data_IF_760174583895
#
_entry.id   IF_760174583895
#
_cell.length_a   1.000
_cell.length_b   1.000
_cell.length_c   1.000
_cell.angle_alpha   90.00
_cell.angle_beta   90.00
_cell.angle_gamma   90.00
#
_symmetry.space_group_name_H-M   'P 1'
#
loop_
_entity.id
_entity.type
_entity.pdbx_description
1 polymer ?
#
# COMPACT_ATOMS: atom_id res chain seq x y z
N UNK A 1 19.39 -15.73 6.37
CA UNK A 1 20.56 -15.95 5.66
C UNK A 1 20.40 -15.35 4.45
N UNK A 2 21.17 -13.80 4.28
CA UNK A 2 21.30 -13.45 3.59
C UNK A 2 22.56 -12.90 2.67
N UNK A 3 22.71 -11.99 1.50
CA UNK A 3 23.91 -11.61 0.56
C UNK A 3 24.58 -10.92 1.99
N UNK A 4 26.26 -11.16 1.99
CA UNK A 4 26.10 -10.21 3.17
C UNK A 4 27.08 -9.14 1.38
N UNK A 5 27.25 -7.63 2.08
CA UNK A 5 27.92 -6.91 1.39
C UNK A 5 28.88 -6.71 0.57
N UNK A 6 29.95 -7.26 0.99
CA UNK A 6 31.07 -8.34 0.55
C UNK A 6 30.71 -9.06 -0.31
N UNK A 7 30.03 -10.12 -0.51
CA UNK A 7 29.89 -11.02 -1.23
C UNK A 7 29.17 -10.38 -2.72
N UNK A 8 27.77 -9.85 -2.26
CA UNK A 8 27.46 -8.50 -3.10
C UNK A 8 28.42 -7.92 -4.42
N UNK A 9 29.04 -7.02 -3.58
CA UNK A 9 30.17 -6.75 -4.43
C UNK A 9 31.42 -7.18 -4.77
N UNK A 10 32.11 -8.37 -4.70
CA UNK A 10 32.62 -8.93 -4.80
C UNK A 10 34.11 -8.32 -4.01
N UNK A 11 34.14 -7.93 -2.76
CA UNK A 11 35.10 -7.26 -2.71
C UNK A 11 35.40 -7.46 -0.75
N UNK A 12 36.80 -7.02 -0.63
CA UNK A 12 37.03 -7.33 0.68
C UNK A 12 36.25 -6.47 2.00
N UNK A 13 35.89 -5.62 1.75
CA UNK A 13 35.34 -4.50 2.89
C UNK A 13 33.80 -3.58 2.05
N UNK A 14 33.24 -3.43 2.78
CA UNK A 14 32.55 -2.34 2.03
C UNK A 14 31.83 -1.02 3.55
N UNK A 15 31.49 -0.12 2.96
CA UNK A 15 30.84 0.58 3.29
C UNK A 15 29.83 1.36 3.06
N UNK A 16 28.71 1.89 4.06
CA UNK A 16 27.80 2.79 3.53
C UNK A 16 28.12 3.56 3.09
N UNK A 17 27.41 4.40 2.29
CA UNK A 17 26.92 5.75 1.68
C UNK A 17 25.73 6.14 1.71
N UNK A 18 25.07 5.33 1.87
CA UNK A 18 23.24 5.78 2.09
C UNK A 18 22.69 4.88 2.15
N UNK A 19 21.47 5.13 3.08
CA UNK A 19 20.11 4.16 2.98
C UNK A 19 19.81 4.94 4.92
N UNK A 20 19.05 3.82 5.23
CA UNK A 20 18.44 4.27 6.94
C UNK A 20 18.94 2.98 7.77
N UNK A 21 19.77 2.14 7.18
CA UNK A 21 20.36 1.42 8.15
C UNK A 21 20.08 -0.22 8.12
N UNK A 22 18.43 -0.38 7.53
CA UNK A 22 17.89 -1.10 7.01
C UNK A 22 17.90 -1.89 5.69
N UNK A 23 17.39 -0.86 4.70
CA UNK A 23 18.23 -0.35 3.54
C UNK A 23 19.24 -0.14 3.22
N UNK A 24 20.78 -0.82 3.10
CA UNK A 24 21.89 -0.22 2.87
C UNK A 24 22.08 -0.06 1.55
N UNK A 25 22.72 1.10 0.51
CA UNK A 25 23.95 1.30 -0.64
C UNK A 25 24.80 1.33 -0.23
N UNK A 26 25.46 0.04 -0.24
CA UNK A 26 26.95 -0.20 -0.02
C UNK A 26 28.02 0.19 -1.23
N UNK A 27 29.28 0.61 -0.70
CA UNK A 27 29.98 1.10 -1.76
C UNK A 27 31.39 0.27 -1.16
N UNK A 28 32.48 -0.65 -2.32
CA UNK A 28 34.04 -0.91 -1.83
C UNK A 28 34.70 -0.06 -0.77
N UNK A 29 34.93 -0.78 0.15
CA UNK A 29 36.05 0.79 0.91
C UNK A 29 37.64 0.08 0.61
N UNK A 30 38.21 0.95 0.81
CA UNK A 30 39.93 1.00 1.37
C UNK A 30 39.92 0.70 2.26
N UNK A 31 41.21 0.43 3.30
CA UNK A 31 41.57 0.16 4.41
C UNK A 31 40.82 1.41 5.46
N UNK A 32 40.77 2.43 5.15
CA UNK A 32 40.36 3.72 6.15
C UNK A 32 38.58 3.88 6.23
N UNK A 33 37.83 2.76 5.42
CA UNK A 33 36.56 2.44 5.70
C UNK A 33 36.44 3.63 4.60
N UNK A 34 37.01 4.30 3.62
CA UNK A 34 36.38 5.39 2.87
C UNK A 34 36.05 4.49 1.48
N UNK A 35 34.94 5.28 1.01
CA UNK A 35 34.10 4.57 -0.89
C UNK A 35 35.05 4.54 -1.75
N UNK A 36 35.74 3.65 -1.99
CA UNK A 36 36.86 3.05 -3.20
C UNK A 36 35.94 2.92 -4.12
N UNK A 37 36.86 3.30 -5.49
CA UNK A 37 36.76 3.27 -6.57
C UNK A 37 36.10 1.65 -7.26
N UNK A 38 35.29 1.22 -8.08
CA UNK A 38 34.94 -0.22 -8.37
C UNK A 38 36.01 -0.48 -9.37
N UNK A 39 36.11 -2.13 -9.97
CA UNK A 39 36.69 -2.27 -10.73
C UNK A 39 36.69 -1.91 -12.17
N UNK A 40 38.34 -1.09 -12.78
CA UNK A 40 38.32 -0.40 -14.20
C UNK A 40 37.77 -1.31 -15.33
N UNK A 41 37.04 -1.13 -16.41
CA UNK A 41 36.65 -1.23 -17.08
C UNK A 41 37.41 -0.89 -18.55
N UNK A 42 37.51 -1.85 -19.28
CA UNK A 42 38.21 -1.71 -20.80
C UNK A 42 37.18 -1.41 -21.55
N UNK A 43 36.79 0.11 -22.30
CA UNK A 43 35.77 -0.07 -23.09
C UNK A 43 36.32 1.52 -24.11
N UNK A 44 36.11 1.39 -25.04
CA UNK A 44 36.52 1.98 -25.99
C UNK A 44 38.03 2.27 -26.36
N UNK A 45 38.84 1.09 -25.77
CA UNK A 45 40.89 1.66 -25.96
C UNK A 45 40.82 2.22 -24.45
N UNK A 46 40.05 2.87 -23.62
CA UNK A 46 40.12 3.59 -22.66
C UNK A 46 39.87 2.68 -21.48
N UNK A 47 40.59 3.03 -20.30
CA UNK A 47 40.60 2.39 -18.74
C UNK A 47 39.20 3.61 -18.18
N UNK A 48 37.92 2.98 -18.14
CA UNK A 48 37.23 4.15 -17.36
C UNK A 48 36.55 3.24 -15.78
N UNK A 49 36.82 4.26 -15.21
CA UNK A 49 36.37 4.16 -13.82
C UNK A 49 34.84 4.17 -13.66
N UNK A 50 34.72 2.72 -12.73
CA UNK A 50 32.78 3.02 -12.29
C UNK A 50 33.03 2.82 -10.74
N UNK A 51 31.98 3.32 -10.65
CA UNK A 51 30.77 3.60 -9.16
C UNK A 51 30.38 2.08 -9.08
N UNK A 52 31.04 1.11 -8.34
CA UNK A 52 30.19 -0.10 -8.10
C UNK A 52 29.17 0.39 -7.00
N UNK A 53 27.76 0.23 -7.11
CA UNK A 53 26.98 0.61 -5.91
C UNK A 53 26.12 -0.81 -5.56
N UNK A 54 26.37 -1.38 -4.34
CA UNK A 54 25.62 -2.59 -4.02
C UNK A 54 23.98 -2.18 -3.43
N UNK A 55 23.05 -2.20 -3.67
CA UNK A 55 21.70 -1.74 -2.56
C UNK A 55 21.47 -3.53 -2.15
N UNK A 56 21.56 -3.42 -0.94
CA UNK A 56 21.92 -4.29 0.66
C UNK A 56 19.71 -4.22 1.11
N UNK A 57 19.06 -5.11 0.91
CA UNK A 57 17.74 -5.22 1.24
C UNK A 57 17.55 -6.17 2.34
N UNK A 58 18.49 -7.10 2.37
CA UNK A 58 18.45 -8.72 3.15
C UNK A 58 17.99 -8.04 4.76
N UNK A 59 18.59 -6.95 5.58
CA UNK A 59 17.85 -6.56 6.78
C UNK A 59 16.26 -6.14 6.50
N UNK A 60 15.56 -5.91 5.32
CA UNK A 60 14.00 -5.63 5.18
C UNK A 60 13.47 -6.98 4.80
N UNK A 61 14.11 -8.20 4.65
CA UNK A 61 13.62 -9.41 3.90
C UNK A 61 13.82 -10.70 4.97
N UNK A 62 14.66 -10.54 6.09
CA UNK A 62 14.90 -11.51 6.94
C UNK A 62 14.42 -11.52 8.72
N UNK A 63 13.35 -11.97 8.85
CA UNK A 63 12.54 -12.23 10.24
C UNK A 63 11.67 -13.04 10.12
N UNK A 64 10.76 -12.96 11.15
CA UNK A 64 9.82 -14.00 11.15
C UNK A 64 8.03 -13.00 10.30
N UNK A 65 7.67 -12.14 11.39
CA UNK A 65 6.29 -11.42 11.46
C UNK A 65 6.59 -10.37 9.68
N UNK A 66 7.90 -9.92 9.87
CA UNK A 66 8.45 -8.75 8.69
C UNK A 66 8.38 -9.88 7.30
N UNK A 67 8.67 -10.89 7.13
CA UNK A 67 8.69 -11.86 5.96
C UNK A 67 7.67 -11.74 5.29
N UNK A 68 6.13 -11.95 6.32
CA UNK A 68 4.74 -12.42 5.88
C UNK A 68 4.69 -10.93 5.53
N UNK A 69 4.71 -9.88 6.69
CA UNK A 69 4.12 -8.46 5.70
C UNK A 69 4.78 -8.19 4.66
N UNK A 70 6.14 -8.75 4.29
CA UNK A 70 7.01 -7.98 2.96
C UNK A 70 6.18 -8.71 1.52
N UNK A 71 5.79 -10.43 2.50
CA UNK A 71 5.33 -10.84 1.31
C UNK A 71 3.77 -10.64 0.47
N UNK A 72 3.11 -9.60 1.80
CA UNK A 72 1.54 -8.69 1.22
C UNK A 72 2.15 -7.49 0.82
N UNK A 73 2.76 -6.98 1.33
CA UNK A 73 3.46 -5.77 0.31
C UNK A 73 4.08 -5.93 -0.68
N UNK A 74 4.44 -7.17 -1.53
CA UNK A 74 5.40 -6.98 -2.50
C UNK A 74 4.64 -6.77 -3.38
N UNK A 75 3.56 -7.18 -3.97
CA UNK A 75 2.80 -7.23 -5.09
C UNK A 75 2.82 -5.33 -5.27
N UNK A 76 2.71 -4.34 -4.22
CA UNK A 76 2.42 -3.09 -4.72
C UNK A 76 3.82 -2.35 -4.52
N UNK A 77 5.04 -3.31 -3.96
CA UNK A 77 6.58 -2.98 -4.54
C UNK A 77 7.17 -2.98 -5.75
N UNK A 78 6.20 -4.24 -6.33
CA UNK A 78 6.01 -4.34 -7.62
C UNK A 78 5.39 -3.74 -8.87
N UNK A 79 4.20 -3.06 -8.28
CA UNK A 79 3.29 -2.12 -9.24
C UNK A 79 4.34 -0.68 -8.90
N UNK A 80 5.11 -0.43 -8.03
CA UNK A 80 5.68 0.93 -8.31
C UNK A 80 7.11 1.00 -8.53
N UNK A 81 7.64 -0.15 -8.79
CA UNK A 81 8.73 -0.35 -9.39
C UNK A 81 8.84 -0.18 -10.80
N UNK A 82 7.50 -1.29 -11.57
CA UNK A 82 7.35 -0.98 -12.61
C UNK A 82 6.58 0.24 -13.23
N UNK A 83 6.23 0.78 -12.74
CA UNK A 83 5.74 2.69 -12.51
C UNK A 83 7.21 3.24 -13.17
N UNK A 84 8.43 3.30 -12.33
CA UNK A 84 9.28 3.73 -12.72
C UNK A 84 10.10 3.42 -13.53
N UNK A 85 9.92 1.97 -14.53
CA UNK A 85 10.56 1.02 -15.24
C UNK A 85 9.64 1.71 -16.69
N UNK A 86 8.98 2.44 -16.70
CA UNK A 86 8.29 2.70 -18.11
C UNK A 86 9.44 3.84 -18.19
N UNK A 87 9.38 3.99 -20.26
CA UNK A 87 10.18 4.39 -20.85
C UNK A 87 9.83 6.11 -20.96
N UNK A 88 10.77 7.16 -20.71
CA UNK A 88 10.48 8.54 -20.93
C UNK A 88 9.89 8.72 -22.82
N UNK A 89 8.12 9.45 -22.38
CA UNK A 89 7.94 9.69 -23.75
C UNK A 89 8.58 10.41 -24.92
N UNK A 90 8.89 10.31 -25.97
CA UNK A 90 10.09 11.53 -26.79
C UNK A 90 8.91 12.54 -27.06
N UNK A 91 9.58 13.70 -27.59
CA UNK A 91 8.72 14.29 -27.99
C UNK A 91 8.33 14.42 -29.11
N UNK A 92 6.91 15.00 -29.66
CA UNK A 92 6.39 14.90 -31.02
C UNK A 92 5.68 13.54 -31.49
N UNK A 93 6.14 12.62 -30.51
CA UNK A 93 5.22 11.27 -30.83
C UNK A 93 4.39 10.59 -30.30
N UNK A 94 2.87 11.29 -31.02
CA UNK A 94 1.54 11.21 -30.30
C UNK A 94 1.30 9.45 -29.75
N UNK A 95 1.77 8.59 -30.43
CA UNK A 95 1.55 7.37 -30.10
C UNK A 95 2.10 6.54 -28.74
N UNK A 96 3.35 7.09 -28.87
CA UNK A 96 4.60 6.81 -27.45
C UNK A 96 3.68 7.34 -26.66
N UNK A 97 3.27 8.48 -26.74
CA UNK A 97 2.31 9.58 -25.81
C UNK A 97 1.18 9.15 -24.90
N UNK A 98 0.25 8.62 -25.96
CA UNK A 98 -1.17 7.62 -25.16
C UNK A 98 -0.63 6.27 -24.97
N UNK A 99 0.64 5.47 -25.43
CA UNK A 99 0.79 4.30 -24.83
C UNK A 99 0.75 4.34 -23.67
N UNK A 100 2.43 5.49 -23.42
CA UNK A 100 2.75 5.66 -22.04
C UNK A 100 1.51 6.19 -20.94
N UNK A 101 0.74 6.91 -21.27
CA UNK A 101 -0.54 7.30 -20.35
C UNK A 101 -1.10 6.21 -20.40
N UNK A 102 -1.37 5.50 -21.26
CA UNK A 102 -2.24 3.96 -20.99
C UNK A 102 -1.44 2.95 -19.80
N UNK A 103 -0.33 2.86 -20.00
CA UNK A 103 0.54 2.15 -19.07
C UNK A 103 0.69 2.34 -17.97
N UNK A 104 0.61 3.88 -17.61
CA UNK A 104 0.48 4.49 -16.27
C UNK A 104 -0.98 4.34 -15.39
N UNK A 105 -2.08 4.67 -16.60
CA UNK A 105 -3.05 4.45 -16.04
C UNK A 105 -3.85 3.03 -15.38
N UNK A 106 -2.96 1.89 -16.48
CA UNK A 106 -3.23 0.23 -15.99
C UNK A 106 -2.46 0.10 -14.68
N UNK A 107 -1.16 0.55 -14.50
CA UNK A 107 -0.55 0.29 -13.43
C UNK A 107 -0.86 0.97 -12.06
N UNK A 108 -1.76 2.15 -12.01
CA UNK A 108 -2.15 2.60 -11.29
C UNK A 108 -3.87 2.19 -10.78
N UNK A 109 -4.36 1.43 -11.35
CA UNK A 109 -5.48 0.77 -11.52
C UNK A 109 -5.45 -0.37 -10.81
N UNK A 110 -3.87 -1.28 -11.92
CA UNK A 110 -3.95 -2.68 -11.00
C UNK A 110 -3.54 -2.45 -9.63
N UNK A 111 -2.66 -0.92 -8.83
CA UNK A 111 -2.76 -0.76 -7.58
C UNK A 111 -3.75 -0.63 -6.15
N UNK A 112 -4.51 -0.44 -7.31
CA UNK A 112 -5.76 0.55 -6.37
C UNK A 112 -6.73 -1.00 -6.33
N UNK A 113 -6.89 -1.88 -7.75
CA UNK A 113 -7.23 -2.86 -7.81
C UNK A 113 -6.55 -4.10 -6.22
N UNK A 114 -5.42 -4.43 -6.10
CA UNK A 114 -4.81 -4.31 -4.87
C UNK A 114 -4.87 -4.10 -3.74
N UNK A 115 -5.38 -3.24 -3.41
CA UNK A 115 -5.97 -2.43 -2.08
C UNK A 115 -7.15 -2.99 -2.11
N UNK A 116 -7.79 -2.74 -3.05
CA UNK A 116 -9.31 -3.34 -3.06
C UNK A 116 -9.34 -4.90 -2.40
N UNK A 117 -9.16 -5.73 -3.10
CA UNK A 117 -8.74 -7.07 -3.00
C UNK A 117 -8.17 -7.16 -1.73
N UNK A 118 -6.92 -7.02 -1.11
CA UNK A 118 -5.91 -6.76 0.42
C UNK A 118 -6.88 -6.73 1.62
N UNK A 119 -7.75 -5.20 1.26
CA UNK A 119 -8.97 -4.98 2.36
C UNK A 119 -10.19 -5.65 2.50
N UNK A 120 -10.60 -6.29 1.23
CA UNK A 120 -11.73 -6.91 1.11
C UNK A 120 -11.61 -8.60 1.41
N UNK A 121 -10.32 -8.79 1.78
CA UNK A 121 -9.71 -10.05 2.56
C UNK A 121 -9.99 -10.15 3.39
N UNK A 122 -8.90 -8.93 3.82
CA UNK A 122 -8.66 -8.69 5.52
C UNK A 122 -9.91 -8.17 6.59
N UNK A 123 -11.39 -7.53 5.57
CA UNK A 123 -12.51 -7.59 6.54
C UNK A 123 -13.33 -8.36 6.49
N UNK A 124 -13.13 -9.52 5.71
CA UNK A 124 -13.58 -10.59 5.85
C UNK A 124 -13.27 -11.88 6.80
N UNK A 125 -11.75 -11.90 7.15
CA UNK A 125 -11.17 -12.09 8.00
C UNK A 125 -11.64 -11.76 9.36
N UNK A 126 -11.25 -10.54 9.28
CA UNK A 126 -11.36 -9.93 10.86
C UNK A 126 -12.75 -9.65 11.27
N UNK A 127 -13.93 -9.62 10.35
CA UNK A 127 -14.73 -9.47 10.81
C UNK A 127 -15.64 -10.84 11.45
N UNK A 128 -15.11 -11.96 10.67
CA UNK A 128 -15.29 -13.30 10.96
C UNK A 128 -14.63 -13.84 12.35
N UNK A 129 -13.17 -13.37 12.47
CA UNK A 129 -12.70 -13.38 13.48
C UNK A 129 -13.06 -13.26 15.03
N UNK A 130 -12.98 -11.95 15.11
CA UNK A 130 -13.57 -10.41 15.84
C UNK A 130 -14.66 -10.93 16.18
N UNK A 131 -15.70 -10.19 15.16
CA UNK A 131 -16.83 -9.96 15.70
C UNK A 131 -18.33 -10.71 15.48
N UNK A 132 -17.83 -12.11 14.52
CA UNK A 132 -18.49 -13.44 14.71
C UNK A 132 -17.94 -14.38 15.58
N UNK A 133 -16.49 -14.78 15.79
CA UNK A 133 -16.10 -15.89 16.33
C UNK A 133 -15.75 -15.23 17.69
N UNK A 134 -14.65 -14.33 17.85
CA UNK A 134 -14.26 -14.14 18.92
C UNK A 134 -15.41 -13.42 20.16
N UNK A 135 -16.36 -12.32 19.42
CA UNK A 135 -17.07 -11.59 20.34
C UNK A 135 -18.84 -12.29 20.76
N UNK A 136 -18.44 -13.52 19.92
CA UNK A 136 -19.97 -14.38 20.13
C UNK A 136 -19.93 -14.37 22.20
N UNK A 137 -21.21 -14.39 22.08
CA UNK A 137 -21.97 -14.61 23.28
C UNK A 137 -21.88 -16.25 23.41
N UNK A 138 -21.06 -16.26 24.95
CA UNK A 138 -20.52 -17.09 25.37
C UNK A 138 -18.99 -17.78 24.46
N UNK A 139 -18.16 -17.19 24.05
CA UNK A 139 -16.80 -17.77 23.32
C UNK A 139 -15.52 -17.24 24.72
N UNK A 140 -15.05 -18.59 25.06
CA UNK A 140 -13.62 -18.65 25.94
C UNK A 140 -12.67 -17.74 25.22
N UNK A 141 -12.76 -16.91 24.00
CA UNK A 141 -11.72 -16.19 22.96
C UNK A 141 -11.69 -15.00 23.45
N UNK A 142 -11.07 -14.33 24.09
CA UNK A 142 -11.21 -12.67 24.52
C UNK A 142 -11.87 -12.76 25.85
N UNK A 143 -11.30 -13.67 26.97
CA UNK A 143 -11.50 -13.66 28.25
C UNK A 143 -11.66 -12.72 29.24
N UNK A 144 -10.93 -11.42 28.64
CA UNK A 144 -11.08 -10.05 29.43
C UNK A 144 -11.86 -9.12 28.60
N UNK A 145 -13.03 -9.33 28.04
CA UNK A 145 -13.32 -8.69 27.43
C UNK A 145 -15.12 -8.73 28.15
N UNK A 146 -15.56 -7.15 28.81
CA UNK A 146 -16.86 -7.30 29.40
C UNK A 146 -17.68 -7.82 28.78
N UNK A 147 -18.99 -8.76 29.52
CA UNK A 147 -19.91 -9.02 28.42
C UNK A 147 -21.10 -7.77 28.03
N UNK A 148 -20.98 -6.78 28.65
CA UNK A 148 -22.11 -5.92 27.42
C UNK A 148 -21.68 -5.79 26.14
N UNK A 149 -20.10 -6.09 25.86
CA UNK A 149 -19.14 -5.86 24.41
C UNK A 149 -20.19 -7.04 23.67
N UNK A 150 -20.31 -8.03 24.40
CA UNK A 150 -20.83 -8.83 23.69
C UNK A 150 -22.22 -9.16 23.64
N UNK A 151 -23.05 -9.14 23.78
CA UNK A 151 -24.34 -8.18 24.14
C UNK A 151 -24.98 -7.74 23.30
N UNK A 152 -24.43 -6.34 22.54
CA UNK A 152 -24.39 -5.46 21.87
C UNK A 152 -23.78 -5.25 20.58
N UNK A 153 -24.42 -6.08 19.84
CA UNK A 153 -24.17 -6.11 18.29
C UNK A 153 -23.45 -5.11 17.30
N UNK A 154 -24.25 -3.85 17.47
CA UNK A 154 -23.12 -3.06 16.96
C UNK A 154 -21.79 -2.93 17.22
N UNK A 155 -21.25 -3.04 18.71
CA UNK A 155 -19.85 -2.87 19.58
C UNK A 155 -18.68 -3.93 19.37
N UNK A 156 -19.85 -5.53 19.04
CA UNK A 156 -19.36 -6.46 18.80
C UNK A 156 -18.47 -6.42 16.97
N UNK A 157 -19.48 -5.49 16.18
CA UNK A 157 -18.90 -5.51 14.88
C UNK A 157 -18.28 -4.03 14.41
N UNK A 158 -18.11 -3.12 15.49
CA UNK A 158 -17.19 -2.13 15.45
C UNK A 158 -15.55 -2.35 15.89
N UNK A 159 -15.64 -3.49 16.89
CA UNK A 159 -14.43 -4.26 16.86
C UNK A 159 -13.56 -4.77 16.40
N UNK A 160 -14.47 -5.60 14.98
CA UNK A 160 -14.34 -6.55 14.19
C UNK A 160 -13.30 -5.48 13.36
N UNK A 161 -14.59 -3.78 13.28
CA UNK A 161 -14.10 -3.28 12.04
C UNK A 161 -12.15 -2.03 12.25
N UNK A 162 -12.40 -2.34 13.66
CA UNK A 162 -11.28 -1.36 14.27
C UNK A 162 -10.03 -1.50 13.71
N UNK A 163 -9.39 -3.38 13.41
CA UNK A 163 -8.09 -3.40 13.04
C UNK A 163 -7.73 -2.98 11.56
N UNK A 164 -8.91 -3.03 10.52
CA UNK A 164 -9.18 -2.57 9.35
C UNK A 164 -8.80 -0.76 9.54
N UNK A 165 -9.60 -0.32 9.98
CA UNK A 165 -9.46 1.81 9.63
C UNK A 165 -7.92 1.64 10.59
N UNK A 166 -7.40 0.73 11.18
CA UNK A 166 -6.10 1.08 11.89
C UNK A 166 -5.07 0.55 11.04
N UNK A 167 -5.40 -0.13 10.06
CA UNK A 167 -4.25 -0.68 8.92
C UNK A 167 -4.46 0.54 8.08
N UNK A 168 -5.69 0.82 7.68
CA UNK A 168 -6.07 1.87 6.44
C UNK A 168 -5.24 3.00 6.59
N UNK A 169 -5.71 3.68 8.41
CA UNK A 169 -4.74 4.63 8.83
C UNK A 169 -3.05 5.04 8.70
N UNK A 170 -2.67 3.47 9.26
CA UNK A 170 -1.24 3.52 9.41
C UNK A 170 -0.77 3.58 7.57
N UNK A 171 -1.02 3.11 7.05
CA UNK A 171 -1.30 3.15 5.48
C UNK A 171 -0.82 4.46 4.64
N UNK A 172 -2.26 4.94 5.26
CA UNK A 172 -2.27 6.52 4.65
C UNK A 172 -0.96 7.30 5.55
N UNK A 173 -0.64 6.89 6.68
CA UNK A 173 0.11 7.99 7.33
C UNK A 173 1.77 7.77 6.76
N UNK A 174 2.35 6.09 6.61
CA UNK A 174 3.54 6.36 5.94
C UNK A 174 4.26 7.08 5.01
N UNK A 175 3.41 7.26 3.88
CA UNK A 175 4.02 8.30 2.64
C UNK A 175 4.42 9.35 3.12
N UNK A 176 3.58 10.25 4.17
CA UNK A 176 3.51 11.44 4.82
C UNK A 176 5.08 11.54 5.55
N UNK A 177 5.73 10.53 5.92
CA UNK A 177 7.27 10.72 6.49
C UNK A 177 7.99 11.19 5.03
N UNK A 178 8.28 12.82 5.14
CA UNK A 178 9.32 13.35 4.41
C UNK A 178 10.71 12.41 4.82
N UNK A 179 11.30 11.83 4.17
CA UNK A 179 12.91 11.38 3.88
C UNK A 179 13.51 12.52 3.94
N UNK A 180 13.39 13.37 4.59
CA UNK A 180 14.62 14.41 4.78
C UNK A 180 16.18 13.72 5.04
N UNK A 181 16.96 13.67 3.34
CA UNK A 181 18.30 13.10 3.12
C UNK A 181 18.85 14.50 4.27
N UNK A 182 19.47 13.58 4.65
CA UNK A 182 20.55 14.61 5.70
C UNK A 182 22.04 15.48 5.20
N UNK A 183 22.13 15.21 3.74
CA UNK A 183 23.18 15.58 3.20
C UNK A 183 22.64 15.87 1.69
N UNK A 184 22.56 17.21 2.43
CA UNK A 184 22.28 18.68 1.59
C UNK A 184 23.56 19.48 0.91
N UNK A 185 24.40 19.08 1.69
CA UNK A 185 25.93 19.54 1.25
C UNK A 185 26.99 19.29 0.40
N UNK A 186 26.37 18.09 -0.90
CA UNK A 186 27.01 17.91 -1.81
C UNK A 186 26.40 18.03 -3.13
N UNK A 187 25.44 18.69 -2.95
CA UNK A 187 24.39 19.31 -4.35
C UNK A 187 25.57 20.46 -5.51
N UNK A 188 26.63 19.26 -5.82
CA UNK A 188 27.16 20.17 -6.95
C UNK A 188 27.13 18.95 -8.12
N UNK A 189 26.56 19.34 -9.02
CA UNK A 189 26.66 18.21 -10.70
C UNK A 189 26.48 16.87 -10.52
N UNK A 190 25.21 15.77 -10.07
CA UNK A 190 25.37 14.96 -10.61
C UNK A 190 23.68 14.85 -10.71
N UNK A 191 23.56 14.68 -12.11
CA UNK A 191 21.91 14.85 -12.80
C UNK A 191 22.03 12.94 -12.81
N UNK A 192 21.70 12.58 -11.68
CA UNK A 192 21.42 10.99 -11.72
C UNK A 192 20.21 10.72 -12.54
N UNK A 193 20.04 10.11 -13.27
CA UNK A 193 18.68 9.33 -13.94
C UNK A 193 17.71 8.91 -13.31
N UNK A 194 18.20 8.95 -12.30
CA UNK A 194 17.02 8.20 -10.91
C UNK A 194 16.19 9.27 -9.89
N UNK A 195 16.75 10.48 -10.04
CA UNK A 195 16.12 11.94 -9.51
C UNK A 195 14.52 11.69 -9.33
N UNK A 196 13.95 11.74 -8.33
CA UNK A 196 12.39 11.83 -8.28
C UNK A 196 12.25 13.37 -8.49
N UNK A 197 11.73 13.58 -10.16
CA UNK A 197 10.98 14.83 -10.18
C UNK A 197 9.73 15.02 -9.63
N UNK A 198 10.02 16.37 -9.12
CA UNK A 198 8.77 16.38 -8.51
C UNK A 198 7.17 15.70 -8.15
N UNK A 199 6.51 15.10 -7.60
CA UNK A 199 5.04 14.37 -7.38
C UNK A 199 4.31 14.93 -6.98
N UNK A 200 3.76 16.68 -7.53
CA UNK A 200 2.33 16.84 -7.44
C UNK A 200 1.11 16.18 -7.32
N UNK A 201 1.24 14.96 -7.59
CA UNK A 201 0.37 13.55 -7.29
C UNK A 201 -0.03 12.99 -6.30
N UNK A 202 0.80 12.70 -5.43
CA UNK A 202 0.57 11.73 -4.51
C UNK A 202 -0.41 12.09 -3.94
N UNK A 203 -0.80 12.67 -3.28
CA UNK A 203 -1.86 13.10 -2.01
C UNK A 203 -3.20 12.99 -2.52
N UNK A 204 -3.64 12.73 -4.22
CA UNK A 204 -4.51 13.03 -4.86
C UNK A 204 -4.38 11.44 -4.83
N UNK A 205 -3.98 10.61 -5.23
CA UNK A 205 -3.56 8.94 -5.34
C UNK A 205 -4.02 8.31 -3.68
N UNK A 206 -3.28 8.76 -3.20
CA UNK A 206 -3.38 8.59 -1.71
C UNK A 206 -4.72 8.32 -1.25
N UNK A 207 -5.46 9.56 -1.21
CA UNK A 207 -7.06 9.90 -1.12
C UNK A 207 -7.74 8.76 -1.64
N UNK A 208 -7.52 8.02 -3.23
CA UNK A 208 -8.21 7.57 -3.86
C UNK A 208 -8.08 6.04 -3.06
N UNK A 209 -7.09 5.85 -2.50
CA UNK A 209 -6.47 4.07 -2.22
C UNK A 209 -7.37 4.45 -0.74
N UNK A 210 -7.41 5.53 -0.54
CA UNK A 210 -7.89 5.49 0.90
C UNK A 210 -9.60 5.21 1.17
N UNK A 211 -10.34 6.24 0.15
CA UNK A 211 -11.47 6.01 -0.06
C UNK A 211 -12.02 4.74 -0.61
N UNK A 212 -11.48 4.31 -1.74
CA UNK A 212 -11.36 2.43 -2.03
C UNK A 212 -11.56 2.24 -1.07
N UNK A 213 -10.50 1.50 -0.34
CA UNK A 213 -10.39 0.72 1.40
C UNK A 213 -11.17 1.56 2.10
N UNK A 214 -11.96 2.13 2.49
CA UNK A 214 -13.20 2.15 3.35
C UNK A 214 -14.54 1.82 2.72
N UNK A 215 -14.54 1.85 1.16
CA UNK A 215 -15.70 1.37 0.24
C UNK A 215 -15.88 -0.24 0.78
N UNK A 216 -13.98 -1.02 0.71
CA UNK A 216 -13.99 -2.03 0.72
C UNK A 216 -14.50 -2.53 2.24
N UNK A 217 -14.27 -1.94 3.53
CA UNK A 217 -14.94 -2.25 4.56
C UNK A 217 -16.42 -2.01 4.96
N UNK A 218 -16.70 -0.98 4.11
CA UNK A 218 -18.17 -0.83 3.79
C UNK A 218 -19.49 -1.95 3.57
N UNK A 219 -19.20 -2.52 1.82
CA UNK A 219 -19.16 -3.30 1.28
C UNK A 219 -20.19 -4.43 1.83
N UNK A 220 -18.93 -5.46 2.50
CA UNK A 220 -19.55 -6.85 2.87
C UNK A 220 -20.08 -6.37 4.09
N UNK A 221 -20.57 -5.17 4.82
CA UNK A 221 -20.92 -5.29 6.00
C UNK A 221 -22.42 -5.04 5.59
N UNK A 222 -22.55 -4.10 4.23
CA UNK A 222 -24.07 -4.28 3.23
C UNK A 222 -23.98 -5.07 2.62
N UNK A 223 -24.10 -6.53 3.11
CA UNK A 223 -24.33 -8.04 2.34
C UNK A 223 -23.48 -8.26 0.94
N UNK A 224 -22.58 -7.53 0.43
CA UNK A 224 -21.79 -7.34 -0.93
C UNK A 224 -22.25 -6.95 -1.86
N UNK A 225 -21.15 -6.78 -2.68
CA UNK A 225 -21.11 -5.51 -4.17
C UNK A 225 -22.24 -6.22 -4.87
N UNK A 226 -22.37 -7.49 -4.51
CA UNK A 226 -23.87 -8.45 -5.83
C UNK A 226 -25.07 -8.39 -5.21
N UNK A 227 -25.32 -8.45 -3.82
CA UNK A 227 -26.59 -8.36 -3.45
C UNK A 227 -27.49 -7.09 -3.22
N UNK A 228 -28.85 -6.93 -3.71
CA UNK A 228 -29.06 -5.77 -3.30
C UNK A 228 -29.88 -5.34 -1.62
N UNK A 229 -29.79 -4.48 -1.02
CA UNK A 229 -30.65 -3.91 -0.14
C UNK A 229 -32.15 -4.50 -0.55
N UNK A 230 -32.92 -4.90 0.44
CA UNK A 230 -34.25 -4.96 0.32
C UNK A 230 -34.63 -3.66 1.03
N UNK A 231 -34.42 -2.86 2.09
CA UNK A 231 -34.48 -1.72 2.83
C UNK A 231 -33.92 -0.50 1.71
N UNK A 232 -34.90 0.84 1.42
CA UNK A 232 -34.46 1.57 0.69
C UNK A 232 -32.90 2.87 1.13
N UNK A 233 -33.45 2.62 2.30
CA UNK A 233 -32.09 3.40 3.05
C UNK A 233 -30.73 2.61 2.99
N UNK A 234 -30.92 1.58 3.01
CA UNK A 234 -29.55 0.89 3.22
C UNK A 234 -29.31 0.14 1.39
N UNK A 235 -29.64 0.27 0.71
CA UNK A 235 -29.87 0.61 -0.40
C UNK A 235 -29.34 2.02 -0.83
N UNK A 236 -29.60 2.85 -0.54
CA UNK A 236 -28.92 4.41 -0.72
C UNK A 236 -27.74 4.32 -0.11
N UNK A 237 -27.54 3.88 1.03
CA UNK A 237 -25.64 3.87 1.54
C UNK A 237 -25.10 2.77 0.91
N UNK A 238 -25.56 1.63 0.38
CA UNK A 238 -25.01 0.76 -0.67
C UNK A 238 -24.80 1.53 -2.33
N UNK A 239 -25.50 2.21 -3.00
CA UNK A 239 -25.15 2.96 -4.14
C UNK A 239 -24.00 3.99 -4.01
N UNK A 240 -24.16 4.56 -2.78
CA UNK A 240 -23.01 5.39 -2.73
C UNK A 240 -21.98 4.90 -2.58
N UNK A 241 -21.65 3.80 -1.28
CA UNK A 241 -20.23 3.20 -1.30
C UNK A 241 -20.30 2.53 -2.88
N UNK A 242 -20.97 1.77 -3.64
CA UNK A 242 -20.39 1.68 -4.53
C UNK A 242 -20.14 2.84 -5.34
N UNK A 243 -21.20 3.18 -5.79
CA UNK A 243 -20.73 4.64 -6.67
C UNK A 243 -18.84 5.40 -6.17
N UNK A 244 -18.37 5.19 -5.06
CA UNK A 244 -17.50 5.91 -4.58
C UNK A 244 -16.29 5.05 -4.72
N UNK A 245 -16.66 3.31 -5.02
CA UNK A 245 -15.42 2.96 -5.33
C UNK A 245 -15.14 2.66 -7.18
N UNK A 246 -16.35 3.04 -7.85
CA UNK A 246 -16.14 2.67 -8.92
C UNK A 246 -15.75 4.06 -9.04
N UNK A 247 -16.14 5.31 -8.88
CA UNK A 247 -15.25 6.67 -9.31
C UNK A 247 -13.69 7.02 -8.71
N UNK A 248 -13.59 6.26 -7.54
CA UNK A 248 -12.27 5.94 -7.58
C UNK A 248 -11.40 5.17 -8.55
N UNK A 249 -11.74 4.08 -8.85
CA UNK A 249 -11.58 3.23 -10.21
C UNK A 249 -11.31 4.39 -11.37
N UNK A 250 -12.06 4.90 -11.46
CA UNK A 250 -12.19 6.17 -12.74
C UNK A 250 -11.40 7.21 -12.61
N UNK A 251 -11.06 7.49 -11.96
CA UNK A 251 -10.30 8.41 -11.21
C UNK A 251 -8.98 8.00 -11.90
N UNK A 252 -8.87 6.69 -11.08
CA UNK A 252 -7.44 6.40 -10.79
C UNK A 252 -6.93 6.43 -12.46
N UNK A 253 -7.41 5.87 -13.10
CA UNK A 253 -7.09 5.91 -14.93
C UNK A 253 -6.75 7.35 -15.47
N UNK A 254 -7.12 7.89 -15.19
CA UNK A 254 -6.88 9.39 -15.20
C UNK A 254 -5.36 10.02 -14.49
N UNK A 255 -5.33 9.84 -13.69
CA UNK A 255 -4.63 10.06 -12.33
C UNK A 255 -5.26 11.28 -11.74
N UNK A 256 -6.61 10.77 -11.70
CA UNK A 256 -7.05 12.86 -10.70
C UNK A 256 -6.58 13.02 -9.62
N UNK A 257 -6.52 14.37 -9.36
CA UNK A 257 -6.37 15.01 -7.62
C UNK A 257 -7.13 15.88 -7.37
N UNK A 258 -7.64 15.51 -6.45
CA UNK A 258 -8.92 16.90 -5.66
C UNK A 258 -7.54 17.27 -4.93
N UNK A 259 -8.59 18.80 -4.69
CA UNK A 259 -8.49 19.95 -3.71
C UNK A 259 -8.13 19.74 -2.53
N UNK A 260 -7.37 19.86 -1.55
CA UNK A 260 -7.50 19.54 -0.36
C UNK A 260 -8.82 19.42 0.35
N UNK A 261 -10.58 20.21 0.34
CA UNK A 261 -11.60 20.05 0.75
C UNK A 261 -12.43 19.27 -0.13
N UNK A 262 -12.17 18.93 -0.87
CA UNK A 262 -13.02 17.68 -1.50
C UNK A 262 -11.90 16.36 -1.25
N UNK A 263 -10.94 16.48 -0.91
CA UNK A 263 -9.98 15.01 -0.58
C UNK A 263 -11.17 14.50 0.93
N UNK A 264 -10.64 15.75 1.73
CA UNK A 264 -11.28 15.75 3.19
C UNK A 264 -12.79 15.15 3.04
N UNK A 265 -13.62 15.40 2.21
CA UNK A 265 -14.97 15.78 2.05
C UNK A 265 -15.28 14.07 1.74
N UNK A 266 -14.47 13.77 0.47
CA UNK A 266 -14.31 12.08 0.21
C UNK A 266 -14.22 11.33 1.24
N UNK A 267 -13.10 11.62 1.98
CA UNK A 267 -12.56 10.59 3.11
C UNK A 267 -14.02 10.57 3.95
N UNK A 268 -14.25 11.58 4.74
CA UNK A 268 -15.43 12.25 6.00
C UNK A 268 -16.68 11.66 5.56
N UNK A 269 -17.00 11.05 4.08
CA UNK A 269 -18.28 10.59 3.78
C UNK A 269 -17.89 8.98 3.50
N UNK A 270 -16.59 8.48 3.08
CA UNK A 270 -16.27 6.91 3.46
C UNK A 270 -16.46 6.80 4.58
N UNK A 271 -16.20 7.14 5.21
CA UNK A 271 -16.19 6.95 6.99
C UNK A 271 -17.14 7.12 7.52
N UNK A 272 -18.43 8.04 7.40
CA UNK A 272 -19.78 7.59 7.53
C UNK A 272 -20.44 6.81 6.78
N UNK A 273 -19.98 6.26 5.93
CA UNK A 273 -20.86 5.17 5.44
C UNK A 273 -20.43 3.72 6.22
N UNK A 274 -18.85 3.77 6.57
CA UNK A 274 -18.74 2.81 7.24
C UNK A 274 -19.36 2.51 8.69
N UNK A 275 -19.47 3.82 9.52
CA UNK A 275 -19.98 3.99 10.60
C UNK A 275 -21.76 3.56 10.82
N UNK A 276 -22.35 4.35 9.36
CA UNK A 276 -23.24 3.45 9.29
C UNK A 276 -23.99 2.04 8.50
N UNK A 277 -22.95 1.83 8.23
CA UNK A 277 -22.95 0.19 7.79
C UNK A 277 -22.83 -0.97 9.32
N UNK A 278 -21.95 -0.34 9.91
CA UNK A 278 -21.73 -0.80 11.33
C UNK A 278 -22.88 -1.04 12.04
N UNK A 279 -23.59 0.28 12.19
CA UNK A 279 -24.65 -0.04 13.25
C UNK A 279 -26.21 -0.33 12.77
N UNK A 280 -26.57 -0.09 11.14
CA UNK A 280 -27.46 -0.75 10.67
C UNK A 280 -27.68 -2.65 10.40
N UNK A 281 -25.89 -2.58 9.91
CA UNK A 281 -25.89 -4.27 9.60
C UNK A 281 -25.77 -5.20 10.67
N UNK A 282 -26.03 -4.91 11.93
CA UNK A 282 -25.94 -5.55 13.16
C UNK A 282 -27.22 -6.33 13.32
N UNK A 283 -27.22 -7.61 14.17
CA UNK A 283 -25.97 -8.59 14.38
C UNK A 283 -25.80 -9.03 13.01
N UNK A 284 -24.45 -9.49 12.45
CA UNK A 284 -23.82 -9.80 11.68
C UNK A 284 -24.74 -11.42 11.32
N UNK A 285 -24.83 -11.89 9.86
CA UNK A 285 -24.91 -13.09 9.59
C UNK A 285 -24.16 -14.15 10.09
N UNK A 286 -24.32 -15.52 10.74
CA UNK A 286 -22.89 -16.03 11.10
C UNK A 286 -22.29 -17.02 10.05
N UNK A 287 -22.23 -16.36 8.80
CA UNK A 287 -21.25 -16.10 7.48
C UNK A 287 -21.29 -14.89 6.79
N UNK A 288 -19.82 -14.40 6.20
CA UNK A 288 -20.18 -13.41 5.54
C UNK A 288 -19.84 -13.58 4.27
N UNK A 289 -20.58 -14.01 3.26
CA UNK A 289 -21.03 -14.27 2.08
C UNK A 289 -20.00 -13.26 1.00
N UNK A 290 -19.02 -14.07 0.97
CA UNK A 290 -17.58 -12.97 0.12
C UNK A 290 -16.26 -13.96 0.44
N UNK A 291 -15.91 -14.69 1.12
CA UNK A 291 -15.16 -15.92 0.76
C UNK A 291 -15.37 -16.89 0.01
N UNK A 292 -14.91 -17.05 -1.17
CA UNK A 292 -15.44 -18.78 -2.28
C UNK A 292 -15.13 -19.67 -1.69
N UNK A 293 -15.19 -20.02 0.02
CA UNK A 293 -15.16 -21.20 0.28
C UNK A 293 -16.85 -21.71 1.20
N UNK A 294 -17.80 -21.26 0.06
CA UNK A 294 -19.46 -22.23 0.32
C UNK A 294 -19.09 -24.14 0.85
N UNK A 295 -19.46 -23.93 1.95
CA UNK A 295 -18.96 -25.80 2.35
C UNK A 295 -20.26 -26.40 1.25
N UNK A 296 -19.43 -27.70 1.28
CA UNK A 296 -20.23 -29.37 1.17
C UNK A 296 -21.29 -29.59 2.40
#
# INVERSE_FOLDING_TARGET
>A
MGTSGESLLDSTSVVDVAGDGIGRLIRPSDRLRRPAPGPVLPALGRSIPRILEGYLWSGMTSGGAAKATWALLFPFSLANVAHWMLPPVPEGRRFAAVLGAICRGLLRVASLLLTMLLISQLAVVSLDLFAAQCLAPGSDCLSGIPSFVRDFAPLRTAIGVVPLLALIFVLDRIPSSDWRSRNRLHRTHSSSPLQPQDLPRTPGLRTLHTVAALTCVALPLLGGPFRLPTTTFDLIVWICALALAVASLLASTVGFSAGPVIRGGLIAIAVALVGIAVVRRTPLPAGLTGGGLGGA
#
